data_IF_711171715075
#
_entry.id   IF_711171715075
#
_cell.length_a   1.000
_cell.length_b   1.000
_cell.length_c   1.000
_cell.angle_alpha   90.00
_cell.angle_beta   90.00
_cell.angle_gamma   90.00
#
_symmetry.space_group_name_H-M   'P 1'
#
loop_
_entity.id
_entity.type
_entity.pdbx_description
1 polymer ?
#
# COMPACT_ATOMS: atom_id res chain seq x y z
N UNK A 1 -88.53 72.79 -86.77
CA UNK A 1 -87.20 72.52 -85.93
C UNK A 1 -86.42 71.27 -85.50
N UNK A 2 -85.93 71.05 -86.21
CA UNK A 2 -84.98 69.38 -86.20
C UNK A 2 -84.26 69.50 -84.49
N UNK A 3 -84.79 69.62 -83.55
CA UNK A 3 -83.38 69.09 -82.20
C UNK A 3 -82.94 68.06 -82.76
N UNK A 4 -81.46 67.87 -83.57
CA UNK A 4 -80.59 66.85 -83.58
C UNK A 4 -79.61 67.15 -82.13
N UNK A 5 -80.47 65.72 -81.60
CA UNK A 5 -79.89 65.32 -80.43
C UNK A 5 -78.62 64.34 -80.38
N UNK A 6 -77.80 65.52 -80.16
CA UNK A 6 -76.17 64.73 -80.43
C UNK A 6 -76.32 63.16 -80.00
N UNK A 7 -75.42 62.21 -80.62
CA UNK A 7 -75.41 60.48 -80.49
C UNK A 7 -73.95 60.52 -79.83
N UNK A 8 -73.17 61.56 -80.24
CA UNK A 8 -71.40 61.62 -79.71
C UNK A 8 -71.28 61.42 -78.32
N UNK A 9 -72.32 62.08 -77.62
CA UNK A 9 -71.84 61.90 -75.74
C UNK A 9 -71.91 60.95 -75.29
N UNK A 10 -73.15 60.25 -75.79
CA UNK A 10 -73.41 58.69 -74.85
C UNK A 10 -72.13 57.68 -75.09
N UNK A 11 -71.64 57.75 -76.31
CA UNK A 11 -70.82 56.39 -76.50
C UNK A 11 -69.82 56.88 -76.07
N UNK A 12 -68.99 58.47 -75.78
CA UNK A 12 -67.99 58.17 -74.88
C UNK A 12 -67.81 57.99 -73.25
N UNK A 13 -69.43 58.44 -73.05
CA UNK A 13 -69.41 58.40 -71.40
C UNK A 13 -69.57 56.43 -71.71
N UNK A 14 -70.29 55.80 -72.19
CA UNK A 14 -70.69 54.43 -72.08
C UNK A 14 -68.64 53.27 -72.31
N UNK A 15 -67.80 54.04 -72.93
CA UNK A 15 -66.19 53.36 -73.25
C UNK A 15 -65.86 54.08 -72.27
N UNK A 16 -66.14 54.99 -71.15
CA UNK A 16 -65.40 55.35 -69.96
C UNK A 16 -65.84 54.45 -68.78
N UNK A 17 -67.37 54.02 -68.89
CA UNK A 17 -67.77 53.39 -67.93
C UNK A 17 -67.16 52.01 -68.35
N UNK A 18 -67.13 51.26 -69.40
CA UNK A 18 -66.54 50.32 -69.39
C UNK A 18 -64.91 49.98 -68.74
N UNK A 19 -64.21 51.08 -69.05
CA UNK A 19 -62.41 50.77 -68.98
C UNK A 19 -62.75 51.30 -67.27
N UNK A 20 -63.29 52.02 -66.68
CA UNK A 20 -63.15 51.55 -65.28
C UNK A 20 -63.79 51.22 -64.27
N UNK A 21 -64.87 50.19 -65.36
CA UNK A 21 -65.07 48.61 -64.67
C UNK A 21 -64.39 47.90 -64.86
N UNK A 22 -63.33 47.86 -66.06
CA UNK A 22 -62.56 47.27 -65.85
C UNK A 22 -61.07 46.99 -65.22
N UNK A 23 -60.87 48.61 -65.16
CA UNK A 23 -59.70 48.77 -63.54
C UNK A 23 -60.44 48.44 -62.60
N UNK A 24 -61.23 48.20 -62.05
CA UNK A 24 -62.08 48.04 -61.06
C UNK A 24 -62.09 46.80 -60.68
N UNK A 25 -62.68 45.69 -62.23
CA UNK A 25 -62.27 44.54 -61.71
C UNK A 25 -60.53 43.64 -61.69
N UNK A 26 -60.32 44.80 -62.36
CA UNK A 26 -58.65 44.22 -62.16
C UNK A 26 -58.03 44.17 -61.17
N UNK A 27 -58.37 45.68 -60.62
CA UNK A 27 -58.02 46.22 -58.93
C UNK A 27 -58.59 45.09 -58.34
N UNK A 28 -60.42 44.85 -58.20
CA UNK A 28 -60.75 43.71 -57.25
C UNK A 28 -60.01 42.70 -57.10
N UNK A 29 -59.25 42.04 -58.73
CA UNK A 29 -58.60 40.63 -58.48
C UNK A 29 -56.78 40.43 -58.11
N UNK A 30 -56.48 41.90 -58.42
CA UNK A 30 -55.30 41.96 -58.03
C UNK A 30 -55.30 42.07 -56.38
N UNK A 31 -56.10 42.61 -55.38
CA UNK A 31 -56.47 42.43 -53.88
C UNK A 31 -56.87 41.42 -53.56
N UNK A 32 -57.66 40.41 -54.21
CA UNK A 32 -58.23 38.76 -53.91
C UNK A 32 -56.81 37.86 -53.87
N UNK A 33 -55.57 38.43 -54.71
CA UNK A 33 -54.71 37.48 -55.14
C UNK A 33 -53.70 38.03 -53.91
N UNK A 34 -53.80 39.43 -53.70
CA UNK A 34 -52.81 39.85 -52.69
C UNK A 34 -53.44 39.28 -51.02
N UNK A 35 -54.43 39.19 -50.86
CA UNK A 35 -55.13 38.66 -49.60
C UNK A 35 -55.26 37.03 -49.58
N UNK A 36 -55.20 35.88 -50.89
CA UNK A 36 -54.93 34.98 -50.47
C UNK A 36 -53.18 34.76 -50.68
N UNK A 37 -52.69 35.43 -50.56
CA UNK A 37 -50.76 35.35 -50.85
C UNK A 37 -50.66 35.70 -49.05
N UNK A 38 -51.02 36.67 -48.74
CA UNK A 38 -50.84 37.19 -47.06
C UNK A 38 -51.06 36.22 -46.94
N UNK A 39 -52.72 35.40 -47.05
CA UNK A 39 -52.88 34.12 -45.61
C UNK A 39 -52.25 33.02 -45.49
N UNK A 40 -51.34 32.84 -47.29
CA UNK A 40 -50.95 31.58 -47.12
C UNK A 40 -49.42 31.45 -46.14
N UNK A 41 -49.16 33.06 -46.78
CA UNK A 41 -47.72 33.61 -45.87
C UNK A 41 -47.94 33.23 -44.42
N UNK A 42 -49.17 33.74 -43.34
CA UNK A 42 -49.24 33.45 -42.14
C UNK A 42 -49.68 32.26 -42.33
N UNK A 43 -50.12 31.70 -42.57
CA UNK A 43 -50.39 29.81 -42.47
C UNK A 43 -49.04 29.08 -42.67
N UNK A 44 -48.03 29.79 -43.63
CA UNK A 44 -46.85 29.17 -43.09
C UNK A 44 -45.98 29.17 -42.32
N UNK A 45 -46.08 30.63 -41.39
CA UNK A 45 -45.11 31.26 -40.68
C UNK A 45 -45.67 30.87 -39.45
N UNK A 46 -47.16 30.37 -39.35
CA UNK A 46 -48.17 29.48 -38.43
C UNK A 46 -47.79 28.35 -38.05
N UNK A 47 -47.27 27.45 -38.71
CA UNK A 47 -46.57 26.11 -38.88
C UNK A 47 -44.96 25.80 -39.01
N UNK A 48 -44.69 27.19 -39.28
CA UNK A 48 -43.04 27.71 -39.01
C UNK A 48 -43.13 27.53 -37.13
N UNK A 49 -43.46 28.58 -36.90
CA UNK A 49 -43.76 28.52 -35.42
C UNK A 49 -44.45 27.21 -34.23
N UNK A 50 -44.77 26.61 -35.14
CA UNK A 50 -45.05 25.27 -34.44
C UNK A 50 -44.37 24.00 -34.09
N UNK A 51 -43.52 24.09 -35.71
CA UNK A 51 -42.25 23.27 -35.62
C UNK A 51 -41.21 23.72 -34.34
N UNK A 52 -40.71 24.93 -34.38
CA UNK A 52 -39.92 25.75 -34.14
C UNK A 52 -40.08 25.51 -32.30
N UNK A 53 -41.44 26.00 -31.41
CA UNK A 53 -41.69 25.71 -30.67
C UNK A 53 -41.69 24.28 -30.26
N UNK A 54 -42.23 22.91 -30.57
CA UNK A 54 -41.58 21.83 -30.68
C UNK A 54 -40.34 21.04 -30.57
N UNK A 55 -39.77 21.82 -31.52
CA UNK A 55 -38.22 21.55 -31.42
C UNK A 55 -37.28 21.80 -30.36
N UNK A 56 -37.82 23.16 -29.69
CA UNK A 56 -37.27 23.62 -28.66
C UNK A 56 -37.40 23.41 -27.31
N UNK A 57 -39.23 22.70 -27.37
CA UNK A 57 -39.97 21.99 -26.38
C UNK A 57 -38.82 20.39 -26.24
N UNK A 58 -38.55 20.17 -27.55
CA UNK A 58 -37.60 18.55 -27.52
C UNK A 58 -36.52 19.11 -26.57
N UNK A 59 -35.59 20.02 -26.73
CA UNK A 59 -34.51 20.05 -26.49
C UNK A 59 -34.58 20.37 -25.29
N UNK A 60 -35.38 21.15 -24.82
CA UNK A 60 -35.20 21.83 -23.45
C UNK A 60 -35.93 20.17 -22.42
N UNK A 61 -36.28 18.84 -22.76
CA UNK A 61 -36.55 17.85 -22.45
C UNK A 61 -35.37 17.29 -22.40
N UNK A 62 -34.87 16.64 -23.55
CA UNK A 62 -33.08 16.04 -23.48
C UNK A 62 -32.36 16.70 -22.40
N UNK A 63 -32.49 18.13 -22.40
CA UNK A 63 -31.34 18.88 -21.68
C UNK A 63 -31.75 18.31 -20.34
N UNK A 64 -33.24 18.72 -19.73
CA UNK A 64 -33.32 18.27 -18.43
C UNK A 64 -32.84 16.75 -18.18
N UNK A 65 -33.30 15.45 -18.93
CA UNK A 65 -32.58 14.23 -19.05
C UNK A 65 -31.53 14.11 -18.29
N UNK A 66 -30.56 15.26 -18.91
CA UNK A 66 -28.98 15.05 -18.98
C UNK A 66 -28.65 15.98 -17.77
N UNK A 67 -29.06 16.72 -17.38
CA UNK A 67 -28.93 17.52 -16.19
C UNK A 67 -29.68 16.41 -14.91
N UNK A 68 -30.22 15.92 -14.67
CA UNK A 68 -30.96 14.75 -13.87
C UNK A 68 -29.65 13.51 -13.69
N UNK A 69 -29.04 13.00 -14.92
CA UNK A 69 -28.12 12.35 -15.21
C UNK A 69 -27.22 12.92 -14.50
N UNK A 70 -26.71 13.99 -14.97
CA UNK A 70 -25.36 14.26 -14.57
C UNK A 70 -25.29 14.97 -13.29
N UNK A 71 -26.78 15.25 -12.29
CA UNK A 71 -27.05 15.26 -10.63
C UNK A 71 -26.96 14.04 -9.70
N UNK A 72 -27.37 12.99 -10.75
CA UNK A 72 -27.33 11.87 -9.79
C UNK A 72 -25.64 11.33 -9.83
N UNK A 73 -25.02 11.36 -11.25
CA UNK A 73 -23.55 11.02 -11.08
C UNK A 73 -22.68 11.72 -10.19
N UNK A 74 -23.32 13.05 -9.83
CA UNK A 74 -22.29 13.91 -8.89
C UNK A 74 -22.97 13.36 -7.82
N UNK A 75 -24.01 13.17 -7.14
CA UNK A 75 -24.25 12.49 -6.27
C UNK A 75 -23.38 11.06 -5.89
N UNK A 76 -23.32 10.00 -6.80
CA UNK A 76 -23.29 9.14 -6.95
C UNK A 76 -20.78 9.14 -6.67
N UNK A 77 -20.51 9.92 -7.23
CA UNK A 77 -19.37 10.46 -7.00
C UNK A 77 -18.95 10.82 -5.49
N UNK A 78 -19.61 11.81 -5.19
CA UNK A 78 -19.77 12.30 -3.92
C UNK A 78 -20.03 11.45 -2.63
N UNK A 79 -20.72 10.30 -2.70
CA UNK A 79 -20.54 9.15 -2.15
C UNK A 79 -19.54 8.37 -1.65
N UNK A 80 -19.42 7.88 -3.01
CA UNK A 80 -17.75 7.29 -2.89
C UNK A 80 -16.67 7.68 -2.81
N UNK A 81 -16.28 9.64 -2.67
CA UNK A 81 -15.55 10.30 -2.26
C UNK A 81 -15.06 9.99 -0.77
N UNK A 82 -16.48 10.34 -0.15
CA UNK A 82 -16.92 10.09 1.25
C UNK A 82 -16.28 8.79 1.61
N UNK A 83 -16.51 7.48 1.12
CA UNK A 83 -16.53 6.25 1.13
C UNK A 83 -14.90 5.93 1.59
N UNK A 84 -14.11 6.96 0.21
CA UNK A 84 -12.99 6.65 0.38
C UNK A 84 -11.86 7.11 1.55
N UNK A 85 -12.57 8.66 1.49
CA UNK A 85 -12.11 9.65 3.20
C UNK A 85 -12.43 8.62 4.30
N UNK A 86 -13.40 8.23 4.20
CA UNK A 86 -13.51 7.49 6.10
C UNK A 86 -12.33 6.05 5.69
N UNK A 87 -12.51 5.92 4.75
CA UNK A 87 -11.06 4.25 4.57
C UNK A 87 -9.86 5.19 4.97
N UNK A 88 -9.52 5.82 4.21
CA UNK A 88 -8.31 6.53 4.96
C UNK A 88 -7.58 6.74 6.51
N UNK A 89 -9.00 7.74 6.46
CA UNK A 89 -9.22 8.13 8.28
C UNK A 89 -8.80 6.71 9.28
N UNK A 90 -9.44 6.07 9.27
CA UNK A 90 -9.36 4.48 9.47
C UNK A 90 -8.16 3.95 9.60
N UNK A 91 -7.39 3.20 7.98
CA UNK A 91 -5.86 3.01 7.42
C UNK A 91 -5.00 4.06 8.26
N UNK A 92 -5.06 5.69 8.68
CA UNK A 92 -4.63 6.43 9.37
C UNK A 92 -4.60 6.36 10.87
N UNK A 93 -5.67 5.84 11.13
CA UNK A 93 -6.32 5.26 12.65
C UNK A 93 -5.13 4.48 13.33
N UNK A 94 -5.27 3.30 12.38
CA UNK A 94 -4.67 1.88 12.89
C UNK A 94 -2.79 2.18 12.23
N UNK A 95 -2.31 3.19 11.52
CA UNK A 95 -1.48 3.65 11.19
C UNK A 95 -0.77 4.20 12.75
N UNK A 96 -1.84 4.82 13.25
CA UNK A 96 -1.03 5.55 14.70
C UNK A 96 -0.70 4.84 15.56
N UNK A 97 -1.59 3.18 15.72
CA UNK A 97 -1.75 2.42 16.58
C UNK A 97 -0.55 1.40 16.84
N UNK A 98 -0.30 0.62 15.43
CA UNK A 98 0.46 -0.01 15.13
C UNK A 98 1.96 0.65 15.27
N UNK A 99 2.41 1.95 14.56
CA UNK A 99 3.60 2.25 14.55
C UNK A 99 4.73 2.68 16.21
N UNK A 100 4.26 2.81 17.66
CA UNK A 100 4.60 3.01 18.23
C UNK A 100 5.16 1.21 18.72
N UNK A 101 4.08 0.30 18.23
CA UNK A 101 4.17 -1.19 18.68
C UNK A 101 5.32 -1.83 18.19
N UNK A 102 5.43 -1.35 16.49
CA UNK A 102 6.67 -1.83 15.51
C UNK A 102 7.65 -1.00 16.36
N UNK A 103 8.16 -0.16 16.45
CA UNK A 103 8.85 0.59 16.99
C UNK A 103 9.92 0.44 18.40
N UNK A 104 8.62 -0.35 19.35
CA UNK A 104 9.24 -0.99 20.78
C UNK A 104 9.79 -2.25 20.01
N UNK A 105 9.02 -2.95 19.23
CA UNK A 105 9.66 -4.18 18.84
C UNK A 105 11.40 -4.08 18.08
N UNK A 106 11.76 -3.34 17.49
CA UNK A 106 12.61 -2.98 16.96
C UNK A 106 13.58 -2.59 17.91
N UNK A 107 13.49 -1.79 18.84
CA UNK A 107 14.24 -1.60 19.85
C UNK A 107 14.41 -2.20 20.63
N UNK A 108 13.27 -2.96 21.00
CA UNK A 108 13.85 -4.31 21.95
C UNK A 108 15.05 -5.23 20.94
N UNK A 109 14.54 -5.49 19.85
CA UNK A 109 14.93 -6.66 19.30
C UNK A 109 16.76 -6.01 19.17
N UNK A 110 16.86 -4.68 18.99
CA UNK A 110 18.32 -4.07 18.80
C UNK A 110 19.36 -4.26 20.23
N UNK A 111 18.31 -4.64 21.32
CA UNK A 111 19.11 -4.05 22.98
C UNK A 111 18.95 -6.11 23.19
N UNK A 112 18.44 -6.96 22.69
CA UNK A 112 18.55 -8.67 23.03
C UNK A 112 20.06 -9.11 22.06
N UNK A 113 20.01 -8.07 20.56
CA UNK A 113 20.76 -8.43 19.79
C UNK A 113 22.53 -8.31 20.28
N UNK A 114 22.57 -6.67 20.83
CA UNK A 114 23.48 -6.06 21.83
C UNK A 114 23.66 -7.34 22.87
N UNK A 115 23.24 -7.63 23.79
CA UNK A 115 23.09 -8.67 25.02
C UNK A 115 23.63 -9.75 24.05
N UNK A 116 23.26 -10.25 23.16
CA UNK A 116 23.38 -11.90 22.44
C UNK A 116 25.02 -11.63 22.20
N UNK A 117 25.73 -10.68 21.59
CA UNK A 117 26.84 -9.67 21.40
C UNK A 117 27.99 -10.23 22.45
N UNK A 118 27.50 -9.47 23.31
CA UNK A 118 27.94 -9.28 24.55
C UNK A 118 28.63 -10.61 25.65
N UNK A 119 27.24 -11.49 25.24
CA UNK A 119 27.39 -13.14 25.86
C UNK A 119 28.82 -13.97 24.92
N UNK A 120 28.50 -13.79 24.03
CA UNK A 120 29.25 -14.46 22.49
C UNK A 120 30.78 -14.13 23.40
N UNK A 121 31.23 -12.57 23.15
CA UNK A 121 32.50 -11.65 23.75
C UNK A 121 32.85 -12.74 25.34
N UNK A 122 32.18 -12.85 25.71
CA UNK A 122 32.17 -12.74 27.49
C UNK A 122 32.28 -14.59 26.73
N UNK A 123 31.95 -15.74 26.66
CA UNK A 123 31.71 -17.35 26.09
C UNK A 123 33.52 -17.24 25.59
N UNK A 124 33.75 -16.19 24.53
CA UNK A 124 35.12 -16.46 23.92
C UNK A 124 36.08 -16.05 25.01
N UNK A 125 35.75 -14.93 25.82
CA UNK A 125 37.16 -15.00 26.77
C UNK A 125 37.29 -15.68 27.66
N UNK A 126 36.22 -16.43 28.53
CA UNK A 126 36.05 -17.66 29.11
C UNK A 126 37.16 -19.08 28.62
N UNK A 127 36.74 -19.06 27.01
CA UNK A 127 37.25 -20.38 26.36
C UNK A 127 38.54 -20.20 26.46
N UNK A 128 38.70 -18.61 26.12
CA UNK A 128 40.49 -18.40 25.64
C UNK A 128 41.42 -18.85 27.26
N UNK A 129 40.86 -18.29 28.05
CA UNK A 129 41.19 -17.91 29.70
C UNK A 129 41.75 -19.61 29.78
N UNK A 130 40.55 -20.36 29.57
CA UNK A 130 40.15 -21.71 30.32
C UNK A 130 41.74 -22.90 29.21
N UNK A 131 41.66 -22.48 27.98
CA UNK A 131 42.72 -22.80 26.75
C UNK A 131 44.03 -22.50 27.74
N UNK A 132 44.22 -21.61 27.73
CA UNK A 132 45.40 -20.63 28.36
C UNK A 132 46.20 -21.48 29.58
N UNK A 133 44.76 -21.81 31.01
CA UNK A 133 45.18 -22.73 31.92
C UNK A 133 45.37 -24.27 31.42
N UNK A 134 45.07 -24.66 30.91
CA UNK A 134 45.14 -25.92 30.14
C UNK A 134 46.53 -26.06 29.63
N UNK A 135 46.98 -25.09 28.73
CA UNK A 135 48.38 -25.51 27.64
C UNK A 135 49.20 -25.24 29.46
N UNK A 136 49.23 -23.92 30.46
CA UNK A 136 49.94 -23.98 31.52
C UNK A 136 50.03 -25.16 32.96
N UNK A 137 48.63 -25.94 32.50
CA UNK A 137 48.69 -27.62 33.57
C UNK A 137 49.54 -28.87 32.80
N UNK A 138 49.31 -28.66 31.19
CA UNK A 138 50.07 -29.45 30.45
C UNK A 138 51.58 -29.45 30.47
N UNK A 139 51.71 -27.70 30.57
CA UNK A 139 53.02 -27.56 30.54
C UNK A 139 54.35 -28.05 32.09
N UNK A 140 53.32 -27.78 32.84
CA UNK A 140 53.69 -28.63 34.25
C UNK A 140 53.55 -30.13 34.10
N UNK A 141 52.50 -30.85 33.84
CA UNK A 141 52.62 -32.05 33.77
C UNK A 141 53.99 -32.69 32.70
N UNK A 142 54.37 -32.10 31.87
CA UNK A 142 55.21 -32.25 31.03
C UNK A 142 56.65 -32.20 31.66
N UNK A 143 56.87 -31.36 32.60
CA UNK A 143 58.31 -30.99 33.58
C UNK A 143 58.29 -32.31 34.81
N UNK A 144 56.85 -32.62 35.44
CA UNK A 144 57.03 -33.69 35.96
C UNK A 144 57.27 -34.96 35.33
N UNK A 145 56.97 -35.58 34.38
CA UNK A 145 56.87 -36.51 33.07
C UNK A 145 58.63 -36.30 32.85
N UNK A 146 59.35 -35.63 32.23
CA UNK A 146 60.94 -35.50 32.59
C UNK A 146 61.45 -35.38 34.05
N UNK A 147 60.82 -35.69 35.08
CA UNK A 147 61.31 -36.35 36.28
C UNK A 147 61.04 -37.78 36.82
N UNK A 148 60.36 -38.72 35.21
CA UNK A 148 60.19 -39.59 35.64
C UNK A 148 58.73 -40.34 36.41
N UNK A 149 58.06 -39.19 36.75
CA UNK A 149 56.50 -39.24 37.35
C UNK A 149 55.66 -38.89 35.82
N UNK A 150 54.88 -39.88 36.21
CA UNK A 150 53.68 -40.52 35.10
C UNK A 150 52.43 -40.01 36.01
N UNK A 151 51.17 -39.77 35.81
CA UNK A 151 50.20 -39.03 36.30
C UNK A 151 48.81 -39.71 35.60
N UNK A 152 48.34 -40.46 35.45
CA UNK A 152 47.32 -40.61 34.98
C UNK A 152 45.59 -40.54 35.93
N UNK A 153 44.87 -39.77 35.59
CA UNK A 153 43.54 -39.96 36.00
C UNK A 153 42.89 -41.48 35.91
N UNK A 154 43.75 -42.29 36.82
CA UNK A 154 42.93 -43.62 37.20
C UNK A 154 43.13 -43.33 38.87
N UNK A 155 42.23 -44.37 39.33
CA UNK A 155 42.05 -44.80 40.57
C UNK A 155 42.90 -45.80 40.75
N UNK A 156 43.90 -45.30 41.81
CA UNK A 156 45.16 -46.54 42.11
C UNK A 156 45.04 -47.86 42.44
N UNK A 157 44.58 -48.81 42.00
CA UNK A 157 43.64 -50.01 42.01
C UNK A 157 45.16 -51.18 41.97
N UNK A 158 46.11 -50.96 41.99
CA UNK A 158 47.61 -52.07 41.87
C UNK A 158 48.99 -51.24 41.65
N UNK A 159 49.89 -51.88 42.34
CA UNK A 159 51.28 -51.68 42.18
C UNK A 159 51.71 -52.86 40.96
N UNK A 160 52.24 -52.46 39.71
CA UNK A 160 52.79 -53.97 38.68
C UNK A 160 53.89 -54.52 39.57
N UNK A 161 54.40 -54.11 40.65
CA UNK A 161 55.88 -54.64 41.57
C UNK A 161 54.97 -55.09 43.03
N UNK A 162 55.01 -55.98 43.41
CA UNK A 162 54.66 -55.85 45.03
C UNK A 162 55.62 -55.59 46.32
N UNK A 163 54.81 -54.08 46.45
CA UNK A 163 55.80 -53.43 47.49
C UNK A 163 55.56 -53.91 48.48
N UNK A 164 55.81 -54.60 49.55
CA UNK A 164 55.26 -55.13 50.92
C UNK A 164 54.61 -54.17 51.54
N UNK A 165 55.18 -52.63 51.83
CA UNK A 165 54.23 -51.84 52.85
C UNK A 165 54.10 -50.87 52.05
N UNK A 166 53.48 -51.42 50.81
CA UNK A 166 52.51 -50.21 50.36
C UNK A 166 51.36 -50.23 51.08
N UNK A 167 50.72 -51.38 51.78
CA UNK A 167 49.38 -50.80 52.68
C UNK A 167 49.81 -49.65 53.83
N UNK A 168 51.17 -49.77 54.44
CA UNK A 168 51.29 -48.98 55.27
C UNK A 168 52.05 -47.98 55.09
N UNK A 169 52.90 -47.44 53.68
CA UNK A 169 52.75 -46.07 53.37
C UNK A 169 51.33 -45.44 52.50
N UNK A 170 50.25 -46.11 52.31
CA UNK A 170 49.19 -45.70 52.08
C UNK A 170 48.60 -45.56 53.13
N UNK A 171 48.81 -45.70 54.46
CA UNK A 171 48.15 -45.06 55.44
C UNK A 171 48.66 -44.33 56.47
N UNK A 172 49.70 -44.27 56.30
CA UNK A 172 51.01 -42.94 56.55
C UNK A 172 50.45 -41.58 54.91
N UNK A 173 50.15 -41.95 54.30
CA UNK A 173 49.91 -40.72 53.39
C UNK A 173 48.40 -40.02 53.99
N UNK A 174 47.74 -41.48 54.08
CA UNK A 174 46.49 -40.64 54.86
C UNK A 174 46.46 -39.77 55.87
N UNK A 175 47.02 -40.43 56.81
CA UNK A 175 47.18 -39.57 57.86
C UNK A 175 47.82 -38.39 57.79
N UNK A 176 49.17 -38.29 57.52
CA UNK A 176 50.02 -37.01 57.11
C UNK A 176 49.87 -35.86 56.21
N UNK A 177 48.87 -36.29 54.69
CA UNK A 177 48.45 -35.75 53.49
C UNK A 177 49.52 -35.51 52.79
N UNK A 178 51.50 -36.27 53.29
CA UNK A 178 52.74 -35.97 52.70
C UNK A 178 53.03 -36.68 51.46
N UNK A 179 52.25 -36.24 49.92
CA UNK A 179 52.72 -37.04 48.94
C UNK A 179 54.25 -36.77 48.62
N UNK A 180 54.87 -35.86 48.90
CA UNK A 180 56.50 -35.52 48.70
C UNK A 180 56.65 -36.80 49.42
N UNK A 181 56.73 -37.40 50.46
CA UNK A 181 57.57 -38.10 51.56
C UNK A 181 57.10 -39.49 51.41
N UNK A 182 55.98 -39.71 50.52
CA UNK A 182 55.34 -41.16 49.84
C UNK A 182 56.12 -41.49 48.62
N UNK A 183 56.09 -40.36 47.80
CA UNK A 183 56.57 -40.67 46.38
C UNK A 183 58.05 -41.10 46.65
N UNK A 184 58.87 -40.72 47.54
CA UNK A 184 60.20 -40.94 47.76
C UNK A 184 61.02 -42.17 48.41
N UNK A 185 59.44 -42.35 49.26
CA UNK A 185 59.64 -43.67 50.27
C UNK A 185 59.23 -44.88 48.89
N UNK A 186 58.21 -44.65 48.00
CA UNK A 186 57.84 -45.50 47.01
C UNK A 186 58.92 -45.66 46.14
N UNK A 187 59.39 -44.31 45.61
CA UNK A 187 61.06 -44.43 44.82
C UNK A 187 62.07 -45.53 45.00
N UNK A 188 62.25 -45.26 46.59
CA UNK A 188 63.32 -46.19 47.12
C UNK A 188 63.54 -47.03 47.45
N UNK A 189 61.68 -47.61 47.56
CA UNK A 189 61.28 -49.35 47.61
C UNK A 189 61.54 -50.10 46.22
N UNK A 190 60.83 -49.21 45.25
CA UNK A 190 61.30 -49.45 43.54
C UNK A 190 62.25 -49.76 43.30
N UNK A 191 63.43 -49.04 43.56
CA UNK A 191 64.73 -49.01 43.51
C UNK A 191 65.56 -50.30 44.01
N UNK A 192 64.67 -50.64 45.06
CA UNK A 192 65.33 -52.18 45.74
C UNK A 192 65.11 -53.33 44.88
N UNK A 193 63.90 -53.04 44.37
CA UNK A 193 63.12 -54.93 43.81
C UNK A 193 63.85 -54.84 42.64
N UNK A 194 64.59 -53.84 42.03
CA UNK A 194 64.62 -53.71 40.46
C UNK A 194 66.68 -53.82 40.96
#
# INVERSE_FOLDING_TARGET
MQETWRPLETEALAQQNLSTRAELEAWVEAQKTRILEEKRADQLQAQEHAHESDDAQRRRETLQVEYQKLSTDTHAKERELNASQVEIEVLQAEKRKREPVVKELVERTVQEDARLKQLLADTQKQRTAQEQQLQELKQGLATYERLGLHFEHAEVDDCNENVASLNELVTDLNESGDLALFIRSMRRQFKQLV
#
